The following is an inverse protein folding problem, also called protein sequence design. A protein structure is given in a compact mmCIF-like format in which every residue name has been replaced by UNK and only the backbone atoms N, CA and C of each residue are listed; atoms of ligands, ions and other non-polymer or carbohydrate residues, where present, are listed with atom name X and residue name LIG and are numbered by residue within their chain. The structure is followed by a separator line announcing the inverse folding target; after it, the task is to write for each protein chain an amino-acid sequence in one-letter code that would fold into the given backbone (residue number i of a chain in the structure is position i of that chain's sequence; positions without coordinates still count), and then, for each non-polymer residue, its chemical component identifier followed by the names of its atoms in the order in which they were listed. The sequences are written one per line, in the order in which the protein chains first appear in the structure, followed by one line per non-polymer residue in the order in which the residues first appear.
data_IF_827040447185
#
_entry.id   IF_827040447185
#
_cell.length_a   1.000
_cell.length_b   1.000
_cell.length_c   1.000
_cell.angle_alpha   90.00
_cell.angle_beta   90.00
_cell.angle_gamma   90.00
#
_symmetry.space_group_name_H-M   'P 1'
#
loop_
_entity.id
_entity.type
_entity.pdbx_description
1 polymer ?
#
# COMPACT_ATOMS: atom_id res chain seq x y z
N UNK A 1 13.92 -1.62 3.79
CA UNK A 1 14.60 -1.76 2.17
C UNK A 1 16.00 -2.22 2.79
N UNK A 2 16.94 -1.97 3.90
CA UNK A 2 18.08 -2.63 4.00
C UNK A 2 18.08 -3.94 4.20
N UNK A 3 17.19 -4.32 5.28
CA UNK A 3 16.78 -5.45 5.57
C UNK A 3 16.12 -6.81 4.66
N UNK A 4 15.31 -6.25 3.67
CA UNK A 4 15.42 -6.79 1.92
C UNK A 4 15.78 -6.95 1.22
N UNK A 5 16.63 -6.73 1.52
CA UNK A 5 18.12 -6.09 0.57
C UNK A 5 19.31 -7.74 1.06
N UNK A 6 19.42 -7.69 2.50
CA UNK A 6 20.02 -8.40 3.35
C UNK A 6 19.54 -9.88 2.85
N UNK A 7 17.90 -10.35 2.98
CA UNK A 7 17.29 -11.44 3.12
C UNK A 7 17.57 -12.21 2.21
N UNK A 8 17.38 -11.30 0.50
CA UNK A 8 17.68 -11.68 -0.61
C UNK A 8 19.46 -12.40 -0.86
N UNK A 9 20.07 -11.50 -0.51
CA UNK A 9 21.44 -12.29 -0.52
C UNK A 9 21.58 -13.87 0.23
N UNK A 10 20.93 -13.26 1.42
CA UNK A 10 20.96 -14.73 2.33
C UNK A 10 20.32 -15.46 1.71
N UNK A 11 19.07 -15.31 1.00
CA UNK A 11 18.92 -16.70 0.12
C UNK A 11 19.59 -17.47 -0.97
N UNK A 12 20.25 -16.74 -1.62
CA UNK A 12 21.41 -17.23 -2.27
C UNK A 12 22.44 -17.88 -1.80
N UNK A 13 22.67 -17.53 -0.67
CA UNK A 13 23.36 -18.02 0.00
C UNK A 13 23.34 -19.53 0.40
N UNK A 14 22.13 -19.71 1.10
CA UNK A 14 21.34 -20.48 1.59
C UNK A 14 20.92 -21.41 0.24
N UNK A 15 21.37 -20.98 -1.20
CA UNK A 15 20.59 -21.87 -2.01
C UNK A 15 19.60 -22.07 -2.50
N UNK A 16 18.65 -21.49 -1.55
CA UNK A 16 17.26 -21.41 -2.31
C UNK A 16 16.99 -20.38 -3.38
N UNK A 17 17.85 -19.23 -4.23
CA UNK A 17 17.41 -18.72 -5.26
C UNK A 17 18.75 -18.24 -5.77
N UNK A 18 18.70 -17.89 -7.30
CA UNK A 18 20.59 -18.01 -7.64
C UNK A 18 20.99 -16.33 -7.11
N UNK A 19 21.96 -16.40 -7.48
CA UNK A 19 22.47 -14.90 -7.14
C UNK A 19 22.17 -13.86 -8.11
N UNK A 20 21.44 -14.47 -9.62
CA UNK A 20 21.20 -13.83 -10.41
C UNK A 20 19.65 -13.07 -9.47
N UNK A 21 19.23 -14.18 -9.50
CA UNK A 21 17.82 -13.44 -8.90
C UNK A 21 17.76 -12.96 -7.60
N UNK A 22 18.55 -13.09 -6.73
CA UNK A 22 18.58 -12.44 -5.47
C UNK A 22 18.85 -10.69 -6.34
N UNK A 23 19.79 -10.40 -7.04
CA UNK A 23 20.28 -9.17 -7.74
C UNK A 23 18.90 -8.84 -8.32
N UNK A 24 17.96 -9.73 -9.08
CA UNK A 24 16.81 -9.03 -9.51
C UNK A 24 15.41 -8.76 -8.57
N UNK A 25 15.69 -9.47 -7.31
CA UNK A 25 14.44 -8.74 -6.27
C UNK A 25 15.24 -8.11 -5.59
N UNK A 26 16.78 -7.43 -5.74
CA UNK A 26 16.63 -6.16 -4.74
C UNK A 26 17.02 -5.14 -6.11
N UNK A 27 17.20 -5.27 -7.07
CA UNK A 27 16.92 -4.02 -8.03
C UNK A 27 15.79 -3.79 -8.52
N UNK A 28 14.72 -4.64 -8.78
CA UNK A 28 13.96 -4.15 -8.81
C UNK A 28 13.21 -2.87 -7.71
N UNK A 29 12.59 -2.03 -8.27
CA UNK A 29 11.86 -0.44 -7.73
C UNK A 29 10.98 -1.42 -7.29
N UNK A 30 10.49 -1.01 -6.26
CA UNK A 30 8.90 -0.65 -5.59
C UNK A 30 8.11 -0.96 -6.48
N UNK A 31 7.13 -1.70 -6.65
CA UNK A 31 6.04 -1.72 -7.64
C UNK A 31 5.24 -0.55 -6.93
N UNK A 32 4.58 0.36 -7.59
CA UNK A 32 3.73 1.34 -6.90
C UNK A 32 2.52 0.27 -6.34
N UNK A 33 2.03 0.39 -5.27
CA UNK A 33 1.45 -0.23 -4.67
C UNK A 33 0.07 0.38 -5.11
N UNK A 34 -0.81 -0.42 -5.67
CA UNK A 34 -2.27 0.25 -6.11
C UNK A 34 -2.53 1.53 -5.13
N UNK A 35 -2.97 2.62 -4.65
CA UNK A 35 -3.41 4.13 -4.17
C UNK A 35 -4.57 3.23 -3.19
N UNK A 36 -5.12 2.79 -2.56
CA UNK A 36 -6.41 2.79 -2.19
C UNK A 36 -6.68 4.54 -1.85
N UNK A 37 -7.56 4.71 -2.94
CA UNK A 37 -8.52 5.71 -2.80
C UNK A 37 -10.06 5.67 -2.11
N UNK A 38 -9.97 6.10 -1.35
CA UNK A 38 -11.06 5.94 -0.89
C UNK A 38 -12.19 7.46 -1.31
N UNK A 39 -13.08 7.46 -2.12
CA UNK A 39 -13.98 8.07 -2.92
C UNK A 39 -15.40 8.49 -1.95
N UNK A 40 -15.84 9.14 -1.20
CA UNK A 40 -16.78 9.67 -0.54
C UNK A 40 -17.27 10.74 -1.16
N UNK A 41 -18.96 10.63 -0.56
CA UNK A 41 -19.96 11.47 -0.79
C UNK A 41 -20.21 12.13 0.67
N UNK A 42 -20.08 13.09 1.08
CA UNK A 42 -20.89 14.01 2.20
C UNK A 42 -22.02 14.77 1.44
N UNK A 43 -22.92 15.01 2.47
CA UNK A 43 -24.08 15.59 2.34
C UNK A 43 -24.52 16.27 3.48
N UNK A 44 -24.95 17.68 3.85
CA UNK A 44 -25.34 18.48 4.82
C UNK A 44 -26.96 18.66 4.91
N UNK A 45 -27.95 17.99 5.90
CA UNK A 45 -28.83 19.11 5.67
C UNK A 45 -29.43 19.77 6.44
N UNK A 46 -30.08 21.09 6.99
CA UNK A 46 -30.95 21.73 7.85
C UNK A 46 -32.05 21.38 7.89
N UNK A 47 -32.30 20.63 9.25
CA UNK A 47 -33.96 19.96 8.71
C UNK A 47 -35.02 21.34 9.49
N UNK A 48 -34.58 22.21 10.19
CA UNK A 48 -35.54 23.13 10.40
C UNK A 48 -35.31 23.06 12.30
N UNK A 49 -35.56 23.89 12.84
CA UNK A 49 -35.86 23.73 14.60
C UNK A 49 -34.61 23.64 15.42
N UNK A 50 -33.40 23.94 14.96
CA UNK A 50 -31.83 23.91 15.14
C UNK A 50 -31.43 22.34 14.97
N UNK A 51 -32.15 21.65 13.93
CA UNK A 51 -31.95 20.11 13.66
C UNK A 51 -30.77 19.84 12.39
N UNK A 52 -30.07 19.17 12.24
CA UNK A 52 -29.20 18.84 11.41
C UNK A 52 -29.33 17.31 10.84
N UNK A 53 -29.11 17.05 10.10
CA UNK A 53 -28.55 15.65 9.66
C UNK A 53 -27.49 15.69 8.50
N UNK A 54 -26.36 14.73 9.08
CA UNK A 54 -25.51 14.71 8.62
C UNK A 54 -25.25 13.29 7.08
N UNK A 55 -24.95 13.22 6.13
CA UNK A 55 -24.91 12.23 5.43
C UNK A 55 -24.00 11.48 4.47
N UNK A 56 -23.33 10.29 4.90
CA UNK A 56 -21.90 9.89 4.13
C UNK A 56 -21.94 8.44 3.15
N UNK A 57 -21.52 8.24 2.41
CA UNK A 57 -21.07 7.32 1.42
C UNK A 57 -19.61 6.84 0.61
N UNK A 58 -19.43 5.95 1.65
CA UNK A 58 -17.94 5.77 0.67
C UNK A 58 -17.90 4.63 0.10
#
# INVERSE_FOLDING_TARGET
MEEDEEAAYDAALLGLVSIEEAFCLVSRAPDPRPALSLSGAFNFNALGDGDCRFSFRF
#
